data_IF_257446514287
#
_entry.id   IF_257446514287
#
_cell.length_a   1.000
_cell.length_b   1.000
_cell.length_c   1.000
_cell.angle_alpha   90.00
_cell.angle_beta   90.00
_cell.angle_gamma   90.00
#
_symmetry.space_group_name_H-M   'P 1'
#
loop_
_entity.id
_entity.type
_entity.pdbx_description
1 polymer ?
#
# COMPACT_ATOMS: atom_id res chain seq x y z
N UNK A 1 -6.24 28.11 61.64
CA UNK A 1 -5.06 27.96 61.02
C UNK A 1 -5.07 26.41 60.61
N UNK A 2 -5.64 26.32 59.21
CA UNK A 2 -5.44 25.07 58.73
C UNK A 2 -4.67 25.44 57.44
N UNK A 3 -3.65 24.79 57.53
CA UNK A 3 -2.84 25.04 55.89
C UNK A 3 -3.24 23.66 54.44
N UNK A 4 -3.82 24.39 53.84
CA UNK A 4 -4.31 23.35 52.56
C UNK A 4 -2.77 22.93 52.23
N UNK A 5 -2.43 21.47 51.79
CA UNK A 5 -1.28 21.39 51.32
C UNK A 5 -2.48 21.17 49.42
N UNK A 6 -1.52 21.57 48.51
CA UNK A 6 -1.50 21.09 46.92
C UNK A 6 -0.49 20.39 47.01
N UNK A 7 -1.70 19.05 46.70
CA UNK A 7 -0.64 18.07 45.78
C UNK A 7 -0.45 18.14 44.10
N UNK A 8 0.81 18.37 44.38
CA UNK A 8 1.77 18.84 42.96
C UNK A 8 1.47 17.12 42.31
N UNK A 9 0.50 17.38 40.82
CA UNK A 9 0.03 16.55 39.84
C UNK A 9 1.31 15.91 38.88
N UNK A 10 2.07 15.21 39.39
CA UNK A 10 3.07 14.79 38.96
C UNK A 10 3.06 14.53 37.10
N UNK A 11 3.91 15.28 36.12
CA UNK A 11 3.64 14.88 35.09
C UNK A 11 4.49 13.53 34.68
N UNK A 12 3.60 12.71 34.07
CA UNK A 12 3.78 11.74 33.14
C UNK A 12 4.76 12.07 31.89
N UNK A 13 6.48 11.51 32.29
CA UNK A 13 6.80 11.94 31.41
C UNK A 13 6.98 11.16 30.07
N UNK A 14 6.74 11.54 29.04
CA UNK A 14 6.16 10.54 27.38
C UNK A 14 7.40 10.15 26.98
N UNK A 15 7.87 8.97 27.68
CA UNK A 15 9.02 8.25 27.27
C UNK A 15 8.79 7.77 25.81
N UNK A 16 8.42 8.35 25.06
CA UNK A 16 8.42 7.95 23.15
C UNK A 16 10.07 8.45 22.67
N UNK A 17 10.53 7.25 22.72
CA UNK A 17 11.78 7.70 21.51
C UNK A 17 11.91 8.47 21.00
N UNK A 18 12.41 9.71 20.21
CA UNK A 18 12.62 10.63 19.77
C UNK A 18 13.17 10.29 18.20
N UNK A 19 11.86 10.24 17.26
CA UNK A 19 11.89 9.76 16.07
C UNK A 19 12.98 10.34 15.26
N UNK A 20 13.95 9.98 14.63
CA UNK A 20 15.13 10.09 13.87
C UNK A 20 14.71 10.38 12.40
N UNK A 21 15.16 12.02 12.05
CA UNK A 21 14.44 12.77 11.06
C UNK A 21 14.94 11.88 9.88
N UNK A 22 15.72 11.39 9.81
CA UNK A 22 16.74 10.48 8.71
C UNK A 22 16.51 9.01 9.15
N UNK A 23 15.37 8.52 8.12
CA UNK A 23 15.27 7.07 8.16
C UNK A 23 16.01 6.41 7.02
N UNK A 24 17.58 5.72 7.19
CA UNK A 24 18.05 4.83 6.17
C UNK A 24 16.76 4.50 5.14
N UNK A 25 17.45 4.38 3.77
CA UNK A 25 16.57 3.52 2.86
C UNK A 25 17.43 2.67 1.89
N UNK A 26 16.95 1.89 1.37
CA UNK A 26 17.16 0.70 0.51
C UNK A 26 16.57 1.13 -0.85
N UNK A 27 17.26 1.19 -1.87
CA UNK A 27 16.45 1.70 -3.08
C UNK A 27 14.96 2.47 -2.92
N UNK A 28 15.09 3.43 -2.17
CA UNK A 28 13.86 4.06 -1.49
C UNK A 28 12.92 3.52 -1.09
N UNK A 29 12.93 2.45 -0.27
CA UNK A 29 12.11 1.57 0.48
C UNK A 29 12.53 1.79 2.00
N UNK A 30 12.23 2.12 2.93
CA UNK A 30 12.69 2.22 4.28
C UNK A 30 13.02 1.14 5.03
N UNK A 31 14.13 0.90 5.80
CA UNK A 31 15.40 0.24 6.42
C UNK A 31 15.14 0.33 7.75
N UNK A 32 13.82 -0.64 7.77
CA UNK A 32 12.91 -0.14 9.63
C UNK A 32 12.67 -1.56 9.81
N UNK A 33 12.92 -2.11 10.78
CA UNK A 33 12.16 -3.12 11.39
C UNK A 33 11.04 -3.67 11.78
N UNK A 34 10.02 -4.47 10.97
CA UNK A 34 9.10 -4.68 10.79
C UNK A 34 8.29 -4.51 12.36
N UNK A 35 6.96 -4.02 12.16
CA UNK A 35 6.71 -3.13 13.64
C UNK A 35 6.88 -1.84 13.94
N UNK A 36 8.06 -1.73 13.42
CA UNK A 36 8.06 -0.33 13.86
C UNK A 36 8.35 0.82 13.23
N UNK A 37 7.97 2.24 13.69
CA UNK A 37 7.36 3.54 13.51
C UNK A 37 8.48 4.12 13.28
N UNK A 38 8.19 4.95 11.67
CA UNK A 38 9.53 5.89 10.92
C UNK A 38 8.52 6.82 10.02
N UNK A 39 9.38 8.21 9.75
CA UNK A 39 8.58 8.86 9.61
C UNK A 39 9.08 8.47 7.50
N UNK A 40 8.21 9.18 6.89
CA UNK A 40 7.93 9.00 5.43
C UNK A 40 8.55 10.13 5.01
N UNK A 41 8.73 10.11 3.78
CA UNK A 41 9.41 11.72 2.94
C UNK A 41 8.32 12.76 3.06
N UNK A 42 7.01 12.57 3.08
CA UNK A 42 5.93 13.10 3.06
C UNK A 42 5.42 13.86 4.42
N UNK A 43 6.35 13.75 5.39
CA UNK A 43 6.70 14.17 6.48
C UNK A 43 5.42 13.11 7.57
N UNK A 44 4.64 12.47 7.18
CA UNK A 44 3.59 11.35 8.24
C UNK A 44 4.45 10.33 8.57
N UNK A 45 4.20 9.65 9.69
CA UNK A 45 4.59 8.64 10.72
C UNK A 45 4.04 7.50 10.33
N UNK A 46 4.76 6.48 10.09
CA UNK A 46 4.58 5.27 9.50
C UNK A 46 4.80 3.85 10.32
N UNK A 47 4.30 2.25 9.92
CA UNK A 47 4.76 1.40 11.23
C UNK A 47 4.87 0.65 10.11
N UNK A 48 6.38 -0.24 9.77
CA UNK A 48 6.80 -0.75 8.65
C UNK A 48 6.03 -2.29 8.68
N UNK A 49 6.00 -2.73 7.70
CA UNK A 49 4.68 -3.66 7.47
C UNK A 49 3.48 -3.94 8.01
N UNK A 50 2.95 -2.71 9.14
CA UNK A 50 1.60 -3.12 9.39
C UNK A 50 2.12 -3.48 10.92
N UNK A 51 0.69 -3.75 12.01
CA UNK A 51 0.69 -4.29 13.04
C UNK A 51 0.55 -5.71 12.62
N UNK A 52 1.37 -6.62 13.26
CA UNK A 52 0.58 -8.03 12.69
C UNK A 52 0.81 -8.70 13.83
N UNK A 53 1.41 -8.62 14.56
CA UNK A 53 1.86 -10.21 16.18
C UNK A 53 1.01 -9.41 17.19
N UNK A 54 -0.35 -9.81 17.61
CA UNK A 54 -0.66 -10.17 19.34
C UNK A 54 0.84 -9.96 19.53
N UNK A 55 1.33 -9.48 20.89
CA UNK A 55 2.33 -9.56 21.62
C UNK A 55 2.45 -11.20 22.20
N UNK A 56 1.11 -12.00 22.67
CA UNK A 56 1.53 -13.27 22.93
C UNK A 56 1.32 -14.30 21.87
N UNK A 57 1.30 -14.12 20.60
CA UNK A 57 1.29 -14.98 19.99
C UNK A 57 3.02 -16.03 20.04
N UNK A 58 2.33 -17.14 19.88
CA UNK A 58 3.20 -18.13 19.84
C UNK A 58 4.21 -18.03 18.64
N UNK A 59 6.07 -18.17 18.51
CA UNK A 59 6.27 -17.73 17.43
C UNK A 59 6.27 -19.19 16.47
N UNK A 60 5.63 -18.60 14.80
CA UNK A 60 5.18 -19.56 13.74
C UNK A 60 6.41 -20.21 13.42
N UNK A 61 5.80 -21.45 13.80
CA UNK A 61 7.62 -23.12 13.50
C UNK A 61 7.07 -23.26 11.90
N UNK A 62 7.84 -22.27 11.46
CA UNK A 62 8.30 -22.41 9.98
C UNK A 62 8.94 -24.18 9.41
N UNK A 63 8.32 -24.66 9.22
CA UNK A 63 8.72 -25.92 8.33
C UNK A 63 9.60 -25.56 7.38
N UNK A 64 10.21 -26.61 6.34
CA UNK A 64 11.23 -26.50 5.96
C UNK A 64 9.77 -26.27 4.44
N UNK A 65 10.40 -25.31 3.43
CA UNK A 65 9.97 -24.81 2.57
C UNK A 65 9.70 -26.02 0.89
N UNK A 66 8.95 -26.78 0.84
CA UNK A 66 9.30 -27.62 -0.27
C UNK A 66 10.25 -26.77 -1.63
N UNK A 67 10.73 -27.61 -2.20
CA UNK A 67 11.63 -27.01 -3.42
C UNK A 67 10.91 -26.40 -4.60
N UNK A 68 9.37 -26.73 -4.96
CA UNK A 68 8.48 -26.30 -5.73
C UNK A 68 8.51 -24.30 -5.38
N UNK A 69 8.51 -24.30 -4.01
CA UNK A 69 7.83 -22.97 -3.50
C UNK A 69 9.21 -22.02 -3.67
N UNK A 70 10.91 -22.58 -4.01
CA UNK A 70 11.78 -21.51 -4.16
C UNK A 70 11.46 -20.63 -4.99
N UNK A 71 11.59 -19.44 -4.88
CA UNK A 71 11.66 -18.56 -6.17
C UNK A 71 12.96 -17.92 -6.63
N UNK A 72 12.84 -17.77 -8.17
CA UNK A 72 14.45 -17.29 -8.39
C UNK A 72 14.71 -16.02 -7.90
N UNK A 73 16.04 -15.81 -8.06
CA UNK A 73 16.16 -14.58 -7.89
C UNK A 73 16.27 -13.55 -8.55
N UNK A 74 15.60 -12.41 -8.49
CA UNK A 74 14.94 -11.31 -9.70
C UNK A 74 16.55 -10.84 -10.22
N UNK A 75 16.59 -11.20 -11.69
CA UNK A 75 17.47 -10.62 -12.64
C UNK A 75 16.79 -10.59 -14.26
N UNK A 76 17.61 -10.32 -15.31
CA UNK A 76 17.44 -9.72 -16.21
C UNK A 76 16.93 -8.37 -16.30
N UNK A 77 17.39 -8.53 -18.20
CA UNK A 77 17.38 -7.09 -18.59
C UNK A 77 15.78 -6.77 -18.78
N UNK A 78 15.03 -7.27 -18.29
CA UNK A 78 13.44 -6.96 -18.42
C UNK A 78 13.05 -6.77 -16.83
N UNK A 79 13.43 -7.28 -15.88
CA UNK A 79 13.54 -6.96 -14.74
C UNK A 79 14.28 -5.69 -14.50
N UNK A 80 14.89 -5.22 -14.85
CA UNK A 80 16.01 -3.95 -14.44
C UNK A 80 15.03 -2.75 -15.26
N UNK A 81 14.37 -2.89 -16.65
CA UNK A 81 14.40 -1.91 -17.03
C UNK A 81 12.64 -1.68 -16.33
N UNK A 82 11.74 -2.66 -16.33
CA UNK A 82 10.61 -2.46 -15.84
C UNK A 82 10.75 -1.79 -14.10
N UNK A 83 11.83 -2.03 -13.49
CA UNK A 83 12.33 -1.53 -12.02
C UNK A 83 12.64 0.13 -12.07
N UNK A 84 13.78 0.00 -13.28
CA UNK A 84 14.04 1.77 -13.32
C UNK A 84 13.03 2.65 -14.21
N UNK A 85 12.24 2.27 -14.74
CA UNK A 85 10.90 2.76 -14.79
C UNK A 85 10.00 3.52 -13.97
N UNK A 86 9.63 2.20 -13.08
CA UNK A 86 8.90 2.56 -11.78
C UNK A 86 9.36 3.53 -10.87
N UNK A 87 10.79 3.40 -10.45
CA UNK A 87 11.89 3.99 -9.61
C UNK A 87 11.79 5.72 -10.39
N UNK A 88 12.30 6.10 -11.63
CA UNK A 88 12.00 7.22 -11.94
C UNK A 88 11.33 7.86 -11.95
N UNK A 89 9.92 6.98 -11.92
CA UNK A 89 8.47 7.88 -11.91
C UNK A 89 7.91 8.01 -10.82
N UNK A 90 8.49 7.22 -10.02
CA UNK A 90 8.48 7.34 -8.66
C UNK A 90 6.94 6.61 -7.75
N UNK A 91 6.78 5.52 -8.82
CA UNK A 91 5.61 4.49 -8.15
C UNK A 91 6.25 3.39 -7.41
N UNK A 92 4.79 3.41 -6.34
CA UNK A 92 4.75 2.27 -5.60
C UNK A 92 4.19 0.95 -6.37
N UNK A 93 4.73 -0.16 -6.43
CA UNK A 93 4.57 -1.45 -6.56
C UNK A 93 3.77 -2.46 -5.59
N UNK A 94 2.50 -2.98 -5.51
CA UNK A 94 2.66 -4.43 -4.79
C UNK A 94 3.67 -5.60 -4.59
N UNK A 95 4.59 -5.60 -6.07
CA UNK A 95 5.33 -6.58 -6.36
C UNK A 95 6.85 -6.03 -4.93
N UNK A 96 7.09 -5.10 -4.89
CA UNK A 96 7.90 -4.24 -4.07
C UNK A 96 7.42 -4.66 -2.18
N UNK A 97 6.09 -3.58 -2.49
CA UNK A 97 5.91 -3.43 -0.68
C UNK A 97 5.43 -5.03 -0.49
N UNK A 98 5.14 -5.97 -1.15
CA UNK A 98 4.93 -7.27 -0.85
C UNK A 98 5.63 -8.25 -0.77
N UNK A 99 7.13 -7.93 -1.22
CA UNK A 99 8.27 -8.58 -1.37
C UNK A 99 7.65 -10.00 -2.02
N UNK A 100 6.83 -9.58 -3.44
CA UNK A 100 6.50 -10.92 -4.02
C UNK A 100 7.51 -11.54 -4.34
N UNK A 101 7.30 -13.13 -4.67
CA UNK A 101 8.77 -13.81 -4.67
C UNK A 101 8.60 -14.23 -6.48
N UNK A 102 7.67 -14.02 -6.84
CA UNK A 102 7.50 -13.77 -8.64
C UNK A 102 7.84 -12.77 -8.92
N UNK A 103 8.49 -11.60 -8.84
CA UNK A 103 8.62 -10.39 -9.09
C UNK A 103 9.41 -10.44 -10.28
N UNK A 104 10.46 -11.77 -9.75
CA UNK A 104 11.66 -11.70 -11.05
C UNK A 104 11.17 -11.89 -12.43
N UNK A 105 10.34 -13.12 -12.42
CA UNK A 105 9.39 -13.26 -13.56
C UNK A 105 8.31 -12.17 -14.26
N UNK A 106 7.74 -11.93 -13.45
CA UNK A 106 6.54 -10.85 -13.71
C UNK A 106 7.13 -9.89 -14.70
N UNK A 107 8.70 -9.23 -13.97
CA UNK A 107 8.68 -7.95 -14.47
C UNK A 107 10.02 -7.96 -15.76
N UNK A 108 10.59 -9.13 -15.33
CA UNK A 108 11.36 -9.57 -16.99
C UNK A 108 10.03 -9.95 -18.50
N UNK A 109 8.83 -10.24 -17.78
CA UNK A 109 7.55 -10.11 -18.95
C UNK A 109 6.75 -9.07 -19.15
N UNK A 110 7.59 -7.83 -18.16
CA UNK A 110 7.33 -6.64 -18.51
C UNK A 110 5.95 -6.28 -17.84
N UNK A 111 5.29 -6.86 -16.66
CA UNK A 111 4.36 -6.97 -16.40
C UNK A 111 4.05 -6.69 -14.78
N UNK A 112 3.71 -5.58 -14.38
CA UNK A 112 3.69 -5.09 -12.74
C UNK A 112 2.37 -4.68 -12.43
N UNK A 113 2.47 -4.72 -10.88
CA UNK A 113 0.81 -4.36 -10.11
C UNK A 113 1.26 -3.13 -9.64
N UNK A 114 0.93 -1.89 -10.19
CA UNK A 114 1.03 -0.24 -10.42
C UNK A 114 0.15 -0.26 -8.63
N UNK A 115 0.81 0.12 -7.56
CA UNK A 115 -0.21 0.47 -5.97
C UNK A 115 -0.01 1.86 -6.35
N UNK A 116 -1.22 2.95 -6.08
CA UNK A 116 -1.86 4.13 -6.63
C UNK A 116 -1.75 4.54 -5.22
N UNK A 117 -1.77 5.87 -4.90
CA UNK A 117 -2.49 6.92 -3.36
C UNK A 117 -0.93 6.55 -2.64
N UNK A 118 0.15 5.94 -3.38
CA UNK A 118 1.19 6.16 -2.02
C UNK A 118 1.52 4.23 -1.69
N UNK A 119 2.25 4.06 -0.58
CA UNK A 119 3.12 2.97 0.10
C UNK A 119 2.62 2.81 1.46
N UNK A 120 2.05 3.71 1.61
CA UNK A 120 0.58 4.06 3.38
C UNK A 120 -0.55 3.73 3.39
N UNK A 121 -1.07 2.28 3.94
CA UNK A 121 -2.52 2.24 3.89
C UNK A 121 -2.96 2.82 5.42
N UNK A 122 -4.15 2.89 5.13
CA UNK A 122 -4.20 3.90 6.65
C UNK A 122 -5.37 2.56 7.78
N UNK A 123 -4.94 1.32 7.21
CA UNK A 123 -5.49 0.16 7.50
C UNK A 123 -4.71 -0.73 8.21
N UNK A 124 -5.05 -1.95 8.89
CA UNK A 124 -3.78 -2.67 9.49
C UNK A 124 -4.43 -4.10 9.29
N UNK A 125 -4.52 -4.46 8.45
CA UNK A 125 -5.21 -6.14 7.47
C UNK A 125 -4.00 -6.85 8.24
N UNK A 126 -3.92 -8.21 9.01
CA UNK A 126 -3.03 -8.58 9.61
C UNK A 126 -2.18 -9.40 8.53
N UNK A 127 -2.53 -9.82 7.60
CA UNK A 127 -1.84 -10.79 6.31
C UNK A 127 -1.15 -9.34 5.71
N UNK A 128 -1.48 -8.36 5.07
CA UNK A 128 -0.72 -7.50 4.29
C UNK A 128 0.56 -6.72 4.53
N UNK A 129 1.13 -6.82 3.86
CA UNK A 129 2.87 -6.43 4.24
C UNK A 129 2.80 -5.03 3.50
N UNK A 130 2.20 -4.40 3.04
CA UNK A 130 1.81 -2.63 3.56
C UNK A 130 1.66 -1.96 4.57
N UNK A 131 2.94 -0.92 4.24
CA UNK A 131 3.06 0.07 5.53
C UNK A 131 1.98 0.48 6.28
N UNK A 132 1.50 0.57 7.76
CA UNK A 132 0.65 1.53 7.94
C UNK A 132 0.58 2.74 8.68
N UNK A 133 -0.30 3.45 8.47
CA UNK A 133 -0.23 4.83 8.85
C UNK A 133 -1.37 5.70 8.48
N UNK A 134 -1.46 7.35 8.82
CA UNK A 134 -2.21 8.40 8.35
C UNK A 134 -1.57 9.08 7.50
N UNK A 135 -1.46 8.88 6.34
CA UNK A 135 -0.98 10.18 5.57
C UNK A 135 -1.63 11.27 5.20
N UNK A 136 -2.65 11.82 6.18
CA UNK A 136 -3.54 13.07 6.59
C UNK A 136 -4.03 13.74 5.34
N UNK A 137 -4.48 13.28 4.63
CA UNK A 137 -4.83 13.98 3.04
C UNK A 137 -3.78 14.25 2.12
N UNK A 138 -2.66 13.81 2.10
CA UNK A 138 -1.42 13.68 1.28
C UNK A 138 -1.75 12.71 0.32
N UNK A 139 -1.44 13.80 -0.77
CA UNK A 139 -1.13 12.51 -2.19
C UNK A 139 -0.57 13.17 -3.07
N UNK A 140 0.46 12.73 -4.36
CA UNK A 140 1.00 12.72 -5.36
C UNK A 140 0.48 13.37 -6.52
N UNK A 141 0.16 14.44 -6.46
CA UNK A 141 -0.44 15.20 -7.98
C UNK A 141 -0.24 14.82 -8.95
N UNK A 142 1.14 14.24 -9.34
CA UNK A 142 2.06 13.87 -10.78
C UNK A 142 2.12 12.12 -10.54
N UNK A 143 0.97 11.12 -9.70
CA UNK A 143 1.06 10.03 -9.71
C UNK A 143 -0.01 9.76 -10.60
N UNK A 144 -0.97 10.28 -11.46
CA UNK A 144 -1.68 9.97 -11.99
C UNK A 144 -1.27 10.09 -13.46
N UNK A 145 -0.10 11.09 -13.84
CA UNK A 145 0.52 11.29 -15.00
C UNK A 145 1.66 10.38 -15.41
N UNK A 146 2.75 10.15 -13.99
CA UNK A 146 3.17 9.18 -13.52
C UNK A 146 3.20 7.53 -13.98
N UNK A 147 1.82 7.53 -13.90
CA UNK A 147 1.73 6.10 -13.52
C UNK A 147 0.65 5.76 -15.09
N UNK A 148 0.45 6.43 -15.91
CA UNK A 148 0.51 6.87 -17.34
C UNK A 148 1.63 6.83 -18.21
N UNK A 149 2.83 7.44 -17.76
CA UNK A 149 3.67 7.40 -18.54
C UNK A 149 4.75 5.80 -18.29
N UNK A 150 4.24 5.47 -16.86
CA UNK A 150 5.25 4.30 -16.85
C UNK A 150 4.57 3.18 -17.64
N UNK A 151 3.25 2.97 -17.95
CA UNK A 151 2.44 1.84 -18.66
C UNK A 151 3.21 1.89 -20.17
N UNK A 152 2.89 2.94 -20.65
CA UNK A 152 3.43 3.14 -22.13
C UNK A 152 4.51 2.89 -22.13
N UNK A 153 5.89 3.16 -21.19
CA UNK A 153 7.22 2.74 -21.39
C UNK A 153 7.96 1.49 -20.99
N UNK A 154 6.33 0.80 -20.19
CA UNK A 154 6.44 -0.50 -20.31
C UNK A 154 5.98 -1.36 -21.51
N UNK A 155 5.01 -0.91 -22.23
CA UNK A 155 4.44 -0.91 -23.32
C UNK A 155 3.40 -2.26 -22.87
N UNK A 156 2.70 -1.86 -21.80
CA UNK A 156 1.76 -2.80 -21.72
C UNK A 156 0.33 -2.90 -22.33
N UNK A 157 0.08 -3.86 -22.54
CA UNK A 157 -1.18 -3.87 -23.06
C UNK A 157 -2.63 -4.52 -22.03
N UNK A 158 -2.20 -4.44 -21.05
CA UNK A 158 -2.55 -5.21 -19.65
C UNK A 158 -1.88 -4.61 -18.86
N UNK A 159 -2.23 -3.71 -17.60
CA UNK A 159 -2.49 -3.15 -16.53
C UNK A 159 -2.96 -3.46 -15.35
N UNK A 160 -2.43 -4.05 -14.24
CA UNK A 160 -3.39 -3.85 -13.13
C UNK A 160 -3.24 -2.67 -12.17
N UNK A 161 -4.13 -1.95 -11.43
CA UNK A 161 -3.85 -0.97 -10.54
C UNK A 161 -4.38 -1.51 -9.45
N UNK A 162 -4.12 -0.98 -8.37
CA UNK A 162 -4.39 -1.21 -7.33
C UNK A 162 -4.18 0.04 -6.06
N UNK A 163 -4.60 0.01 -4.91
CA UNK A 163 -4.38 1.02 -3.99
C UNK A 163 -4.08 0.91 -2.31
N UNK A 164 -3.79 1.37 -1.96
CA UNK A 164 -3.89 1.68 -0.27
C UNK A 164 -5.16 1.69 0.11
N UNK A 165 -5.28 1.33 1.07
CA UNK A 165 -7.23 2.43 1.74
C UNK A 165 -6.64 4.11 1.99
N UNK A 166 -7.65 4.52 1.98
CA UNK A 166 -7.13 6.16 2.44
C UNK A 166 -8.65 6.38 3.45
N UNK A 167 -8.82 6.30 4.32
CA UNK A 167 -10.07 6.39 5.24
C UNK A 167 -9.62 8.07 5.81
N UNK A 168 -8.58 8.49 5.29
CA UNK A 168 -8.27 9.96 5.56
C UNK A 168 -8.72 11.10 4.69
N UNK A 169 -9.25 10.28 3.41
CA UNK A 169 -9.87 11.04 2.41
C UNK A 169 -11.51 10.74 2.62
N UNK A 170 -12.26 12.48 2.16
CA UNK A 170 -13.33 12.38 1.99
C UNK A 170 -13.78 11.00 1.50
N UNK A 171 -13.74 11.21 0.14
CA UNK A 171 -13.61 9.75 -0.93
C UNK A 171 -13.36 8.26 -0.81
N UNK A 172 -12.61 8.24 0.09
CA UNK A 172 -11.65 7.28 0.20
C UNK A 172 -10.65 6.88 -0.67
N UNK A 173 -10.21 8.03 -1.62
CA UNK A 173 -9.41 7.93 -2.99
C UNK A 173 -9.80 8.04 -3.90
N UNK A 174 -11.15 8.01 -4.22
CA UNK A 174 -11.73 7.35 -5.58
C UNK A 174 -12.13 8.55 -6.75
N UNK A 175 -11.61 9.54 -5.98
CA UNK A 175 -11.21 10.72 -7.26
C UNK A 175 -9.76 10.63 -7.69
N UNK A 176 -9.16 10.38 -7.06
CA UNK A 176 -7.98 10.37 -7.09
C UNK A 176 -7.21 9.08 -8.31
N UNK A 177 -7.84 8.12 -7.66
CA UNK A 177 -7.65 6.51 -8.38
C UNK A 177 -8.53 6.80 -10.05
N UNK A 178 -9.46 6.93 -10.02
CA UNK A 178 -10.52 7.61 -11.18
C UNK A 178 -9.63 8.86 -11.69
N UNK A 179 -8.67 9.50 -11.80
CA UNK A 179 -7.60 10.65 -12.31
C UNK A 179 -6.48 9.30 -13.04
N UNK A 180 -6.23 8.53 -12.00
CA UNK A 180 -5.12 7.54 -12.83
C UNK A 180 -5.68 6.85 -13.95
N UNK A 181 -6.56 6.03 -13.61
CA UNK A 181 -6.89 5.31 -15.13
C UNK A 181 -7.34 6.23 -16.24
N UNK A 182 -7.99 7.49 -15.73
CA UNK A 182 -8.62 8.34 -17.35
C UNK A 182 -7.11 8.88 -18.02
N UNK A 183 -6.00 9.26 -17.11
CA UNK A 183 -4.70 9.69 -17.83
C UNK A 183 -3.79 7.92 -18.14
N UNK A 184 -4.01 7.06 -17.28
CA UNK A 184 -3.61 5.72 -18.14
C UNK A 184 -4.48 5.84 -19.39
N UNK A 185 -5.90 5.57 -19.59
CA UNK A 185 -6.40 5.68 -20.98
C UNK A 185 -6.25 6.63 -22.21
N UNK A 186 -6.01 7.84 -21.44
CA UNK A 186 -5.84 8.95 -22.53
C UNK A 186 -4.26 8.31 -22.97
N UNK A 187 -3.10 8.38 -22.44
CA UNK A 187 -1.84 7.89 -22.93
C UNK A 187 -1.85 6.66 -23.66
N UNK A 188 -2.95 5.32 -23.32
CA UNK A 188 -2.37 4.10 -23.71
C UNK A 188 -3.47 3.57 -24.38
N UNK A 189 -4.41 4.37 -24.98
CA UNK A 189 -5.90 3.97 -25.46
C UNK A 189 -6.45 2.62 -25.51
N UNK A 190 -5.18 1.80 -26.01
CA UNK A 190 -5.15 0.24 -26.48
C UNK A 190 -5.29 -0.61 -25.31
N UNK A 191 -4.20 -0.19 -23.79
CA UNK A 191 -4.05 -0.85 -22.95
C UNK A 191 -5.54 -0.78 -22.27
N UNK A 192 -5.82 -2.52 -21.61
CA UNK A 192 -6.70 -2.85 -20.98
C UNK A 192 -6.42 -2.18 -19.62
N UNK A 193 -6.96 -1.46 -18.76
CA UNK A 193 -7.04 -1.40 -17.62
C UNK A 193 -7.83 -2.68 -16.35
N UNK A 194 -7.33 -3.21 -15.54
CA UNK A 194 -7.78 -3.79 -14.67
C UNK A 194 -8.16 -2.72 -13.23
N UNK A 195 -9.35 -2.10 -12.32
CA UNK A 195 -8.94 -1.99 -10.92
C UNK A 195 -9.20 -2.83 -10.55
N UNK A 196 -7.93 -2.82 -9.26
CA UNK A 196 -8.23 -3.88 -8.21
C UNK A 196 -8.49 -2.58 -6.82
N UNK A 197 -9.72 -2.65 -6.80
CA UNK A 197 -10.19 -1.47 -5.28
C UNK A 197 -10.20 -1.46 -4.32
N UNK A 198 -10.23 -0.83 -3.35
CA UNK A 198 -10.39 -0.86 -1.74
C UNK A 198 -11.59 -0.70 -1.83
N UNK A 199 -13.06 -0.84 -0.62
CA UNK A 199 -13.91 -0.69 -0.72
C UNK A 199 -14.57 0.42 -0.63
N UNK A 200 -13.92 1.58 -0.34
CA UNK A 200 -14.65 3.08 -0.42
C UNK A 200 -15.56 3.33 0.26
N UNK A 201 -15.25 2.74 1.62
CA UNK A 201 -16.46 2.61 2.58
C UNK A 201 -17.73 2.29 2.26
N UNK A 202 -18.09 1.27 1.13
CA UNK A 202 -18.88 1.03 0.71
C UNK A 202 -19.75 2.32 -0.12
N UNK A 203 -19.42 3.19 -0.28
CA UNK A 203 -20.48 4.39 -0.41
C UNK A 203 -20.51 4.27 -2.46
N UNK A 204 -21.39 3.72 -2.85
CA UNK A 204 -22.15 3.71 -4.62
C UNK A 204 -21.17 4.63 -5.27
N UNK A 205 -21.74 6.29 -4.78
CA UNK A 205 -21.34 7.16 -5.95
C UNK A 205 -19.45 6.98 -6.13
N UNK A 206 -18.61 6.90 -4.92
CA UNK A 206 -17.62 6.49 -5.09
C UNK A 206 -17.04 5.24 -6.35
N UNK A 207 -17.68 4.33 -5.92
CA UNK A 207 -17.45 3.21 -6.29
C UNK A 207 -18.07 3.50 -8.64
N UNK A 208 -19.00 3.96 -8.67
CA UNK A 208 -19.53 4.53 -9.76
C UNK A 208 -18.46 5.46 -10.58
N UNK A 209 -17.91 6.24 -9.83
CA UNK A 209 -16.76 7.76 -9.61
C UNK A 209 -15.47 6.36 -11.15
N UNK A 210 -15.26 5.73 -9.95
CA UNK A 210 -14.10 4.45 -10.51
C UNK A 210 -14.55 4.27 -12.06
N UNK A 211 -15.71 3.12 -11.69
CA UNK A 211 -16.16 2.61 -12.90
C UNK A 211 -16.41 3.36 -14.03
N UNK A 212 -16.52 4.50 -14.37
CA UNK A 212 -16.91 5.51 -14.97
C UNK A 212 -15.76 6.10 -15.84
N UNK A 213 -14.44 5.66 -15.23
CA UNK A 213 -13.37 6.44 -15.33
C UNK A 213 -12.60 5.34 -16.48
N UNK A 214 -13.28 4.65 -17.17
CA UNK A 214 -13.10 4.10 -18.48
C UNK A 214 -12.14 2.69 -18.65
N UNK A 215 -12.15 1.89 -17.27
CA UNK A 215 -11.33 0.92 -17.30
C UNK A 215 -12.47 -0.62 -17.69
N UNK A 216 -11.79 -1.40 -18.13
CA UNK A 216 -12.29 -2.73 -18.40
C UNK A 216 -12.48 -3.47 -17.38
N UNK A 217 -12.05 -3.41 -16.70
CA UNK A 217 -12.19 -4.62 -15.16
C UNK A 217 -12.41 -3.76 -13.96
N UNK A 218 -13.37 -3.96 -13.51
CA UNK A 218 -13.35 -3.63 -11.61
C UNK A 218 -13.33 -4.95 -11.33
N UNK A 219 -12.29 -4.76 -10.25
CA UNK A 219 -12.16 -6.05 -8.99
C UNK A 219 -12.16 -5.81 -7.84
N UNK A 220 -12.30 -6.23 -6.86
CA UNK A 220 -12.45 -6.38 -5.82
C UNK A 220 -11.76 -7.50 -4.47
N UNK A 221 -11.32 -7.65 -3.75
CA UNK A 221 -10.67 -8.87 -2.83
C UNK A 221 -11.95 -8.85 -1.80
N UNK A 222 -12.59 -10.21 -1.03
CA UNK A 222 -13.29 -10.50 -0.64
C UNK A 222 -12.60 -11.23 0.96
N UNK A 223 -11.06 -11.52 0.60
CA UNK A 223 -9.45 -11.86 1.16
C UNK A 223 -9.98 -13.20 2.23
N UNK A 224 -10.99 -13.21 2.62
CA UNK A 224 -11.34 -14.36 3.67
C UNK A 224 -12.83 -14.61 3.51
N UNK A 225 -13.22 -15.77 4.00
CA UNK A 225 -15.42 -15.60 4.95
C UNK A 225 -15.15 -14.76 5.51
N UNK A 226 -16.61 -15.22 5.69
CA UNK A 226 -17.10 -13.72 6.87
C UNK A 226 -17.16 -14.00 8.25
N UNK A 227 -16.77 -15.45 8.75
CA UNK A 227 -16.55 -15.69 9.86
C UNK A 227 -15.20 -15.23 10.04
N UNK A 228 -14.10 -15.26 9.49
CA UNK A 228 -12.66 -14.95 9.77
C UNK A 228 -12.41 -13.30 9.24
N UNK A 229 -13.32 -12.74 8.99
CA UNK A 229 -13.27 -11.63 8.52
C UNK A 229 -12.18 -10.42 9.66
N UNK A 230 -12.96 -10.24 11.03
CA UNK A 230 -12.71 -9.78 11.56
C UNK A 230 -11.50 -10.39 12.22
N UNK A 231 -10.62 -11.50 12.35
CA UNK A 231 -9.49 -11.85 13.07
C UNK A 231 -8.46 -11.63 11.64
N UNK A 232 -8.49 -11.26 10.54
CA UNK A 232 -7.45 -11.23 9.38
C UNK A 232 -7.69 -10.01 8.79
N UNK A 233 -8.98 -9.18 8.94
CA UNK A 233 -8.68 -7.64 8.07
C UNK A 233 -8.58 -6.60 8.99
N UNK A 234 -8.60 -5.15 8.64
CA UNK A 234 -8.39 -4.36 9.54
C UNK A 234 -10.38 -4.37 9.98
N UNK A 235 -10.85 -3.64 11.10
CA UNK A 235 -12.05 -3.77 11.47
C UNK A 235 -13.39 -2.82 10.41
N UNK A 236 -12.48 -2.02 10.06
CA UNK A 236 -13.16 -1.19 9.28
C UNK A 236 -13.45 -1.98 7.38
N UNK A 237 -13.01 -2.97 7.45
CA UNK A 237 -12.96 -3.28 6.19
C UNK A 237 -14.13 -4.77 6.12
N UNK A 238 -15.39 -4.29 6.58
CA UNK A 238 -16.44 -5.14 6.62
C UNK A 238 -16.59 -6.25 5.30
N UNK A 239 -16.90 -7.32 5.76
CA UNK A 239 -17.91 -8.23 4.59
C UNK A 239 -18.67 -7.72 3.55
N UNK A 240 -19.50 -6.97 4.73
CA UNK A 240 -20.77 -6.35 3.76
C UNK A 240 -20.61 -5.37 2.78
N UNK A 241 -19.66 -4.99 3.27
CA UNK A 241 -19.09 -3.34 2.07
C UNK A 241 -19.22 -3.74 0.85
#
# INVERSE_FOLDING_TARGET
MAESGVLSAGRLCDNSPAMSKDTQKFRGIPIVESGKKYQTDAGFAAVKNGIKQRRDSAPLVRGDKPKWLRAKMPSGSGYAKTRNIVHEHRLSTVCEESMCPNIGECWNAGTATIMVMGSVCTRACRFCAVDTGNPKGWLDTEEPLNSAKAVQLMGLEYVVITSVDRDDLDDGGASHYAECVKEIKKLNPNTAVEALTPDFNGVPEHVELVVDSGLEVFAQNVETVKRLTYEVRDPRAGYEK
#
